data_IF_493198766484
#
_entry.id   IF_493198766484
#
_cell.length_a   1.000
_cell.length_b   1.000
_cell.length_c   1.000
_cell.angle_alpha   90.00
_cell.angle_beta   90.00
_cell.angle_gamma   90.00
#
_symmetry.space_group_name_H-M   'P 1'
#
loop_
_entity.id
_entity.type
_entity.pdbx_description
1 polymer ?
#
# COMPACT_ATOMS: atom_id res chain seq x y z
N UNK A 1 -13.96 -63.30 -12.70
CA UNK A 1 -12.51 -62.85 -11.30
C UNK A 1 -11.63 -61.37 -12.89
N UNK A 2 -12.65 -60.73 -13.33
CA UNK A 2 -12.42 -59.41 -14.10
C UNK A 2 -12.89 -58.00 -13.83
N UNK A 3 -13.39 -57.58 -12.77
CA UNK A 3 -13.18 -56.96 -11.80
C UNK A 3 -12.19 -56.42 -11.15
N UNK A 4 -11.23 -56.71 -10.47
CA UNK A 4 -10.26 -56.32 -9.71
C UNK A 4 -9.16 -55.96 -10.05
N UNK A 5 -8.87 -55.60 -11.42
CA UNK A 5 -7.81 -55.80 -12.02
C UNK A 5 -7.74 -54.25 -12.63
N UNK A 6 -9.40 -53.89 -13.21
CA UNK A 6 -9.98 -52.33 -13.46
C UNK A 6 -9.67 -51.48 -12.40
N UNK A 7 -9.89 -51.63 -10.83
CA UNK A 7 -10.04 -51.06 -9.83
C UNK A 7 -8.29 -50.63 -9.17
N UNK A 8 -7.43 -51.45 -9.30
CA UNK A 8 -6.25 -50.84 -9.33
C UNK A 8 -5.27 -49.94 -10.67
N UNK A 9 -5.84 -50.18 -11.55
CA UNK A 9 -5.43 -49.45 -12.86
C UNK A 9 -5.61 -47.88 -12.46
N UNK A 10 -7.32 -47.93 -12.36
CA UNK A 10 -7.73 -46.66 -11.98
C UNK A 10 -7.06 -45.53 -10.42
N UNK A 11 -7.19 -46.57 -9.21
CA UNK A 11 -6.32 -45.87 -8.21
C UNK A 11 -4.86 -45.68 -8.55
N UNK A 12 -4.15 -46.17 -9.79
CA UNK A 12 -2.53 -46.04 -9.95
C UNK A 12 -2.54 -44.75 -10.71
N UNK A 13 -4.04 -44.29 -11.13
CA UNK A 13 -3.39 -43.00 -12.49
C UNK A 13 -3.69 -41.56 -11.56
N UNK A 14 -5.05 -42.39 -10.09
CA UNK A 14 -5.15 -40.77 -9.24
C UNK A 14 -3.96 -41.09 -8.52
N UNK A 15 -3.26 -41.66 -7.99
CA UNK A 15 -1.70 -40.96 -7.02
C UNK A 15 -0.95 -40.47 -8.34
N UNK A 16 -0.60 -40.86 -9.21
CA UNK A 16 -0.03 -39.88 -10.16
C UNK A 16 0.32 -38.75 -10.66
N UNK A 17 -1.28 -38.42 -10.43
CA UNK A 17 -1.42 -37.39 -10.69
C UNK A 17 -1.65 -36.26 -9.63
N UNK A 18 -1.14 -36.70 -8.25
CA UNK A 18 -0.78 -35.64 -7.07
C UNK A 18 0.52 -35.38 -6.95
N UNK A 19 1.11 -35.77 -8.08
CA UNK A 19 2.45 -35.26 -7.73
C UNK A 19 2.90 -34.05 -8.61
N UNK A 20 2.16 -34.16 -10.03
CA UNK A 20 2.42 -33.21 -10.54
C UNK A 20 1.84 -31.53 -9.80
N UNK A 21 2.89 -31.00 -9.49
CA UNK A 21 2.47 -29.26 -9.20
C UNK A 21 1.51 -28.96 -10.13
N UNK A 22 0.49 -28.50 -10.03
CA UNK A 22 -0.05 -27.46 -10.80
C UNK A 22 0.00 -26.01 -10.16
N UNK A 23 0.03 -25.37 -11.42
CA UNK A 23 0.47 -23.92 -11.41
C UNK A 23 -0.99 -23.16 -10.28
N UNK A 24 -0.42 -22.87 -8.96
CA UNK A 24 -1.02 -22.12 -8.10
C UNK A 24 -1.68 -20.57 -9.04
N UNK A 25 -2.85 -20.67 -9.56
CA UNK A 25 -3.80 -19.62 -9.42
C UNK A 25 -3.59 -18.61 -8.00
N UNK A 26 -3.47 -17.50 -7.90
CA UNK A 26 -3.39 -16.34 -7.46
C UNK A 26 -3.58 -14.97 -7.81
N UNK A 27 -4.55 -14.43 -6.73
CA UNK A 27 -4.68 -12.88 -7.02
C UNK A 27 -3.39 -12.09 -6.50
N UNK A 28 -2.92 -11.03 -7.59
CA UNK A 28 -2.04 -9.83 -7.25
C UNK A 28 -2.72 -9.21 -6.32
N UNK A 29 -1.62 -8.79 -5.26
CA UNK A 29 -2.00 -7.41 -4.33
C UNK A 29 -2.69 -6.36 -5.30
N UNK A 30 -3.54 -5.75 -4.49
CA UNK A 30 -4.40 -4.73 -5.13
C UNK A 30 -3.33 -3.40 -5.72
N UNK A 31 -3.52 -3.12 -6.99
CA UNK A 31 -3.16 -1.53 -7.12
C UNK A 31 -3.24 -0.75 -6.45
N UNK A 32 -1.90 0.17 -6.02
CA UNK A 32 -2.43 1.47 -5.20
C UNK A 32 -2.81 1.89 -6.24
N UNK A 33 -3.79 3.07 -5.58
CA UNK A 33 -4.58 4.08 -6.01
C UNK A 33 -4.44 5.15 -5.43
N UNK A 34 -4.12 5.93 -6.11
CA UNK A 34 -3.48 7.65 -5.39
C UNK A 34 -4.62 9.00 -5.99
N UNK A 35 -4.57 9.89 -5.56
CA UNK A 35 -5.50 11.03 -5.67
C UNK A 35 -4.95 12.47 -5.63
N UNK A 36 -4.68 13.19 -6.38
CA UNK A 36 -3.60 14.63 -5.51
C UNK A 36 -4.47 15.35 -5.32
N UNK A 37 -4.75 16.60 -4.70
CA UNK A 37 -5.32 17.36 -4.58
C UNK A 37 -4.30 18.53 -4.02
N UNK A 38 -4.39 19.90 -4.72
CA UNK A 38 -4.00 20.93 -4.29
C UNK A 38 -4.32 21.93 -3.74
N UNK A 39 -4.54 22.26 -1.99
CA UNK A 39 -5.31 23.37 -1.63
C UNK A 39 -4.56 24.32 -1.56
N UNK A 40 -3.47 24.62 -1.84
CA UNK A 40 -2.89 26.12 -2.31
C UNK A 40 -2.34 27.02 -0.88
N UNK A 41 -3.04 27.85 -0.23
CA UNK A 41 -2.60 28.80 0.29
C UNK A 41 -4.02 28.36 1.72
N UNK A 42 -3.61 28.31 3.14
CA UNK A 42 -4.19 27.64 3.90
C UNK A 42 -3.72 28.73 5.15
N UNK A 43 -4.75 29.68 5.85
CA UNK A 43 -4.63 30.49 6.75
C UNK A 43 -6.06 29.72 7.84
N UNK A 44 -5.68 28.81 8.98
CA UNK A 44 -6.73 27.96 9.22
C UNK A 44 -7.35 26.52 8.88
N UNK A 45 -8.39 26.33 8.56
CA UNK A 45 -9.10 25.18 8.22
C UNK A 45 -9.70 24.97 6.65
N UNK A 46 -8.78 24.27 5.85
CA UNK A 46 -9.62 23.57 4.66
C UNK A 46 -10.86 23.72 4.71
N UNK A 47 -11.72 23.36 3.50
CA UNK A 47 -13.01 22.74 3.39
C UNK A 47 -12.54 21.14 3.37
N UNK A 48 -13.77 20.33 3.75
CA UNK A 48 -13.62 18.78 3.05
C UNK A 48 -12.98 18.64 2.23
N UNK A 49 -12.38 17.58 2.01
CA UNK A 49 -11.97 17.10 0.60
C UNK A 49 -12.18 15.54 0.79
N UNK A 50 -12.82 15.28 -0.71
CA UNK A 50 -13.85 14.02 -0.95
C UNK A 50 -12.46 13.35 -2.07
N UNK A 51 -12.07 12.77 -1.82
CA UNK A 51 -10.68 11.94 -3.03
C UNK A 51 -11.82 10.96 -4.07
N UNK A 52 -12.86 10.73 -4.06
CA UNK A 52 -13.27 9.46 -4.61
C UNK A 52 -13.11 8.64 -4.29
N UNK A 53 -12.26 8.23 -3.39
CA UNK A 53 -11.68 6.56 -3.01
C UNK A 53 -12.17 6.78 -1.14
N UNK A 54 -11.73 5.44 -0.78
CA UNK A 54 -11.53 5.70 0.77
C UNK A 54 -9.93 5.63 1.02
N UNK A 55 -9.85 6.48 2.32
CA UNK A 55 -8.28 6.75 2.37
C UNK A 55 -7.58 6.12 3.34
N UNK A 56 -6.69 5.30 2.73
CA UNK A 56 -6.15 4.64 3.76
C UNK A 56 -4.87 5.25 4.30
N UNK A 57 -4.11 5.84 3.55
CA UNK A 57 -3.09 7.19 3.82
C UNK A 57 -2.95 8.05 2.87
N UNK A 58 -2.00 9.38 3.77
CA UNK A 58 -2.53 10.31 3.06
C UNK A 58 -1.02 11.14 3.53
N UNK A 59 -0.36 11.83 2.31
CA UNK A 59 0.50 12.41 2.20
C UNK A 59 0.35 13.67 2.59
N UNK A 60 1.28 14.44 2.88
CA UNK A 60 1.14 15.84 2.86
C UNK A 60 1.96 16.92 2.63
N UNK A 61 2.30 17.32 1.62
CA UNK A 61 3.81 18.36 1.10
C UNK A 61 2.87 19.72 1.24
N UNK A 62 3.73 20.69 1.23
CA UNK A 62 3.85 22.04 1.71
C UNK A 62 5.11 23.00 1.20
N UNK A 63 5.04 24.12 1.45
CA UNK A 63 6.28 25.17 0.82
C UNK A 63 7.15 25.78 1.97
N UNK A 64 5.77 26.37 3.10
CA UNK A 64 6.18 27.78 3.76
C UNK A 64 5.74 27.36 4.87
N UNK A 65 5.78 27.65 6.12
CA UNK A 65 4.66 27.61 7.34
C UNK A 65 5.06 26.45 8.58
N UNK A 66 4.17 26.20 9.33
CA UNK A 66 4.44 25.07 10.53
C UNK A 66 3.94 23.87 9.40
N UNK A 67 4.20 22.35 10.70
CA UNK A 67 3.22 21.26 10.06
C UNK A 67 1.81 21.38 10.26
N UNK A 68 1.38 20.88 9.38
CA UNK A 68 -0.02 21.01 9.02
C UNK A 68 -0.64 20.08 9.74
N UNK A 69 -1.93 20.65 10.11
CA UNK A 69 -2.60 18.91 11.01
C UNK A 69 -4.09 18.72 9.66
N UNK A 70 -3.95 17.33 10.58
CA UNK A 70 -5.11 16.49 9.13
C UNK A 70 -5.93 15.64 10.55
N UNK A 71 -7.28 15.83 10.20
CA UNK A 71 -8.08 15.05 10.26
C UNK A 71 -8.98 14.16 9.34
N UNK A 72 -9.87 13.18 9.73
CA UNK A 72 -10.54 12.15 8.74
C UNK A 72 -11.69 12.61 9.01
N UNK A 73 -12.73 12.11 8.05
CA UNK A 73 -14.26 11.93 8.13
C UNK A 73 -14.35 10.36 8.44
N UNK A 74 -14.57 9.53 9.16
CA UNK A 74 -14.72 7.97 8.95
C UNK A 74 -16.12 7.95 9.54
N UNK A 75 -17.01 7.02 9.08
CA UNK A 75 -18.31 6.38 9.35
C UNK A 75 -18.95 7.78 9.73
N UNK A 76 -19.01 9.37 9.15
CA UNK A 76 -19.90 9.93 9.54
C UNK A 76 -19.57 10.79 10.65
N UNK A 77 -18.28 10.55 11.06
CA UNK A 77 -17.25 11.00 12.39
C UNK A 77 -16.09 11.87 11.90
N UNK A 78 -15.85 13.65 12.55
CA UNK A 78 -14.57 13.62 12.12
C UNK A 78 -13.80 13.30 12.93
N UNK A 79 -12.76 12.25 12.86
CA UNK A 79 -11.46 12.56 14.14
C UNK A 79 -10.73 13.61 14.32
N UNK A 80 -9.67 13.44 15.97
CA UNK A 80 -9.46 14.33 16.53
C UNK A 80 -8.28 14.98 15.24
N UNK A 81 -7.58 16.01 15.32
CA UNK A 81 -6.51 16.77 14.77
C UNK A 81 -5.22 15.97 15.25
N UNK A 82 -4.77 15.16 13.82
CA UNK A 82 -3.15 14.61 14.06
C UNK A 82 -2.09 15.80 13.05
N UNK A 83 -0.77 15.93 14.08
CA UNK A 83 -0.12 16.11 12.97
C UNK A 83 0.23 15.68 12.09
N UNK A 84 0.70 16.11 10.72
CA UNK A 84 1.45 15.38 10.17
C UNK A 84 3.14 15.92 9.93
N UNK A 85 4.01 15.03 10.70
CA UNK A 85 4.96 15.50 10.77
C UNK A 85 5.61 15.29 10.24
N UNK A 86 6.65 16.32 9.12
CA UNK A 86 7.96 15.91 8.22
C UNK A 86 8.49 15.00 8.24
N UNK A 87 8.81 14.46 7.22
CA UNK A 87 9.07 12.93 6.78
C UNK A 87 11.15 12.52 7.03
N UNK A 88 11.37 14.10 7.32
CA UNK A 88 13.38 14.72 7.49
C UNK A 88 13.96 14.00 5.61
N UNK A 89 12.86 13.97 4.77
CA UNK A 89 13.77 13.58 3.81
C UNK A 89 14.41 14.89 2.91
N UNK A 90 15.38 15.03 2.59
CA UNK A 90 15.69 16.28 1.44
C UNK A 90 14.25 16.78 0.83
N UNK A 91 14.55 18.10 0.51
CA UNK A 91 13.30 18.83 0.18
C UNK A 91 13.29 18.41 -1.51
N UNK A 92 11.81 17.67 -2.02
CA UNK A 92 12.03 17.97 -3.34
C UNK A 92 11.03 19.29 -4.23
N UNK A 93 12.38 20.09 -5.18
CA UNK A 93 11.19 20.89 -5.41
C UNK A 93 11.12 22.27 -4.44
N UNK A 94 11.73 22.31 -3.72
CA UNK A 94 11.36 23.00 -2.46
C UNK A 94 10.27 22.91 -1.62
N UNK A 95 9.75 21.94 -1.50
CA UNK A 95 8.66 21.27 -0.58
C UNK A 95 9.27 20.36 0.40
N UNK A 96 9.02 20.92 1.67
CA UNK A 96 8.05 19.62 2.44
C UNK A 96 7.39 18.46 2.92
N UNK A 97 7.79 17.29 2.73
CA UNK A 97 6.77 16.38 2.32
C UNK A 97 6.31 15.77 4.23
N UNK A 98 5.32 15.23 4.28
CA UNK A 98 5.14 14.32 5.73
C UNK A 98 5.41 13.31 5.42
N UNK A 99 5.57 12.68 6.95
CA UNK A 99 5.01 11.06 6.54
C UNK A 99 3.88 10.66 6.26
N UNK A 100 3.12 9.32 5.93
CA UNK A 100 1.78 8.49 5.69
C UNK A 100 1.22 8.90 7.08
N UNK A 101 0.28 9.62 6.86
CA UNK A 101 -1.10 9.38 8.28
C UNK A 101 -1.92 8.61 7.75
N UNK A 102 -2.39 7.47 8.76
CA UNK A 102 -3.92 6.69 8.49
C UNK A 102 -4.78 6.92 8.61
N UNK A 103 -5.29 7.03 7.23
CA UNK A 103 -6.55 7.10 6.85
C UNK A 103 -7.89 6.50 7.75
N UNK A 104 -6.86 5.05 7.98
CA UNK A 104 -8.09 3.90 8.35
C UNK A 104 -9.46 3.90 7.17
N UNK A 105 -9.15 4.25 6.04
CA UNK A 105 -10.82 3.65 4.84
C UNK A 105 -11.10 4.91 4.98
N UNK A 106 -10.85 6.28 5.60
CA UNK A 106 -12.05 7.41 5.61
C UNK A 106 -12.43 7.98 4.56
N UNK A 107 -13.50 8.46 4.08
CA UNK A 107 -14.12 9.00 2.88
C UNK A 107 -13.96 10.47 2.37
N UNK A 108 -13.36 11.44 3.53
CA UNK A 108 -13.00 12.75 3.17
C UNK A 108 -11.68 12.64 4.58
N UNK A 109 -11.30 14.23 4.00
CA UNK A 109 -10.40 14.58 4.89
C UNK A 109 -10.11 16.24 5.01
N UNK A 110 -9.43 16.82 6.19
CA UNK A 110 -9.12 18.32 5.87
C UNK A 110 -7.92 18.57 6.89
N UNK A 111 -7.25 19.71 6.07
CA UNK A 111 -5.98 19.90 6.64
C UNK A 111 -6.28 21.67 7.18
N UNK A 112 -5.33 21.43 8.38
CA UNK A 112 -4.98 22.80 9.13
C UNK A 112 -3.93 23.56 9.26
N UNK A 113 -3.93 24.86 9.17
CA UNK A 113 -2.16 25.06 9.74
C UNK A 113 -2.18 26.74 8.88
N UNK A 114 -1.07 27.25 9.13
CA UNK A 114 -0.55 28.68 8.42
C UNK A 114 0.11 28.38 7.32
N UNK A 115 -0.09 27.77 6.38
CA UNK A 115 0.75 27.09 5.59
C UNK A 115 0.71 27.51 3.89
N UNK A 116 1.57 27.52 3.14
CA UNK A 116 1.45 27.54 1.85
C UNK A 116 1.70 26.75 0.80
N UNK A 117 1.33 26.59 -0.58
CA UNK A 117 2.01 25.64 -1.38
C UNK A 117 1.57 23.96 -1.03
N UNK A 118 0.00 23.73 -0.16
CA UNK A 118 -0.14 22.80 0.46
C UNK A 118 -0.76 21.60 -0.92
N UNK A 119 -0.28 20.61 -1.15
CA UNK A 119 -0.91 19.60 -1.80
C UNK A 119 -1.06 18.06 -1.06
N UNK A 120 -2.10 17.55 -0.90
CA UNK A 120 -2.22 16.23 -0.32
C UNK A 120 -2.45 15.20 -1.53
N UNK A 121 -2.08 13.85 -0.52
CA UNK A 121 -2.24 12.91 -1.64
C UNK A 121 -2.80 11.69 -0.63
N UNK A 122 -3.79 11.56 -1.32
CA UNK A 122 -4.96 10.65 -0.77
C UNK A 122 -4.40 8.73 -1.49
N UNK A 123 -4.49 7.85 -1.13
CA UNK A 123 -3.61 6.70 -1.28
C UNK A 123 -4.71 5.72 -0.46
N UNK A 124 -5.16 4.88 -1.73
CA UNK A 124 -5.71 3.43 -1.02
C UNK A 124 -4.90 2.15 -1.37
N UNK A 125 -4.46 1.62 -1.16
CA UNK A 125 -4.09 0.41 -0.81
C UNK A 125 -4.81 -0.89 -1.15
N UNK A 126 -5.76 -1.35 -0.69
CA UNK A 126 -6.69 -2.04 -0.32
C UNK A 126 -7.92 -2.34 -1.93
N UNK A 127 -8.67 -1.03 -2.10
CA UNK A 127 -9.97 -1.49 -3.27
C UNK A 127 -9.25 -1.39 -4.42
N UNK A 128 -7.83 -1.10 -4.61
CA UNK A 128 -7.25 -0.97 -6.25
C UNK A 128 -8.02 -2.28 -6.66
N UNK A 129 -7.62 -2.27 -8.42
CA UNK A 129 -7.74 -3.40 -9.48
C UNK A 129 -6.50 -4.61 -9.09
N UNK A 130 -6.90 -5.80 -9.25
CA UNK A 130 -6.51 -7.11 -8.76
C UNK A 130 -6.56 -7.79 -10.09
N UNK A 131 -4.97 -8.70 -10.56
CA UNK A 131 -5.48 -9.49 -11.61
C UNK A 131 -5.30 -11.01 -11.11
N UNK A 132 -5.81 -12.12 -11.79
CA UNK A 132 -5.60 -13.07 -11.47
C UNK A 132 -4.01 -13.89 -12.05
N UNK A 133 -3.19 -14.23 -11.60
CA UNK A 133 -1.44 -14.70 -12.09
C UNK A 133 -1.59 -15.76 -11.85
N UNK A 134 -1.11 -17.05 -12.78
CA UNK A 134 -0.89 -18.33 -12.56
C UNK A 134 0.63 -17.86 -12.01
N UNK A 135 0.81 -18.52 -10.54
CA UNK A 135 2.41 -18.66 -9.82
C UNK A 135 2.73 -19.75 -10.42
N UNK A 136 3.58 -20.41 -11.41
CA UNK A 136 4.77 -21.12 -11.27
C UNK A 136 5.19 -21.31 -10.13
N UNK A 137 5.23 -22.49 -9.89
CA UNK A 137 6.43 -23.30 -8.35
C UNK A 137 7.85 -22.42 -9.19
N UNK A 138 8.26 -21.47 -8.34
CA UNK A 138 9.40 -21.31 -8.24
C UNK A 138 10.29 -22.19 -8.27
N UNK A 139 10.99 -22.89 -9.53
CA UNK A 139 12.05 -24.02 -9.00
C UNK A 139 13.14 -23.52 -7.28
N UNK A 140 13.36 -24.09 -6.97
CA UNK A 140 14.16 -24.00 -5.79
C UNK A 140 14.92 -23.32 -6.26
N UNK A 141 15.26 -21.92 -5.96
CA UNK A 141 16.94 -21.52 -5.87
C UNK A 141 17.51 -21.79 -5.44
N UNK A 142 18.16 -23.22 -5.79
CA UNK A 142 19.30 -23.31 -5.39
C UNK A 142 20.62 -22.27 -5.03
N UNK A 143 20.28 -22.20 -3.78
CA UNK A 143 21.28 -21.93 -2.70
C UNK A 143 22.08 -20.24 -3.58
N UNK A 144 21.27 -19.19 -3.97
CA UNK A 144 22.31 -18.49 -4.12
C UNK A 144 22.58 -17.95 -2.80
N UNK A 145 23.82 -17.83 -2.47
CA UNK A 145 24.45 -17.39 -1.31
C UNK A 145 23.97 -16.12 -0.82
N UNK A 146 23.51 -16.09 0.72
CA UNK A 146 23.34 -15.04 1.00
C UNK A 146 23.86 -14.47 1.31
N UNK A 147 24.14 -12.96 0.79
CA UNK A 147 25.13 -11.95 0.75
C UNK A 147 25.45 -11.53 2.12
N UNK A 148 26.63 -12.16 2.61
CA UNK A 148 26.73 -11.69 4.02
C UNK A 148 26.66 -10.59 4.78
N UNK A 149 26.28 -10.31 6.15
CA UNK A 149 25.81 -8.89 5.59
C UNK A 149 27.03 -8.49 6.63
N UNK A 150 27.50 -7.14 5.58
CA UNK A 150 28.47 -6.05 6.01
C UNK A 150 28.79 -6.09 7.45
N UNK A 151 29.74 -5.91 8.01
CA UNK A 151 30.41 -6.00 9.13
C UNK A 151 30.49 -4.65 9.83
N UNK A 152 29.90 -3.78 10.51
CA UNK A 152 30.13 -2.41 10.66
C UNK A 152 31.14 -1.74 10.38
N UNK A 153 32.17 -2.05 10.65
CA UNK A 153 33.41 -1.64 10.48
C UNK A 153 34.19 -1.41 8.78
N UNK A 154 32.64 -1.99 8.02
CA UNK A 154 33.35 -1.67 6.44
C UNK A 154 32.46 -0.55 6.10
N UNK A 155 31.99 0.23 6.84
CA UNK A 155 31.16 1.09 6.64
C UNK A 155 31.68 2.57 6.73
N UNK A 156 32.87 2.83 7.16
CA UNK A 156 33.75 3.81 7.23
C UNK A 156 33.58 5.21 6.67
#
# INVERSE_FOLDING_TARGET
MRYRSRLALVASLAVLGSLIPLPALSWTAPETLAVTRALGWLDGRSEAVFPGLPIDHLGISWRHGEEPRVRFLAHGVWTAWRIAHEDGLPRSQGRISSGLVAGDGAEAFQVRGSITGVRAVAINTTDGPRSLVWRHPKAEATHLAQPYPLSRLEWG
#
